data_IF_060512497486
#
_entry.id   IF_060512497486
#
_cell.length_a   1.000
_cell.length_b   1.000
_cell.length_c   1.000
_cell.angle_alpha   90.00
_cell.angle_beta   90.00
_cell.angle_gamma   90.00
#
_symmetry.space_group_name_H-M   'P 1'
#
loop_
_entity.id
_entity.type
_entity.pdbx_description
1 polymer ?
#
# COMPACT_ATOMS: atom_id res chain seq x y z
N UNK A 1 -0.11 6.40 -3.62
CA UNK A 1 0.90 5.36 -3.92
C UNK A 1 0.76 4.42 -3.28
N UNK A 2 0.40 2.92 -2.95
CA UNK A 2 1.34 2.36 -1.80
C UNK A 2 2.65 2.86 -0.90
N UNK A 3 3.32 3.17 -1.62
CA UNK A 3 4.82 3.42 -0.48
C UNK A 3 4.12 4.79 0.40
N UNK A 4 3.50 5.55 -0.49
CA UNK A 4 2.96 7.05 0.59
C UNK A 4 2.00 6.47 1.53
N UNK A 5 1.60 5.80 1.50
CA UNK A 5 0.45 5.04 2.73
C UNK A 5 1.18 4.56 4.05
N UNK A 6 2.09 3.62 3.41
CA UNK A 6 3.36 2.73 4.18
C UNK A 6 3.96 4.15 5.13
N UNK A 7 4.48 4.56 4.37
CA UNK A 7 5.25 5.74 4.56
C UNK A 7 4.48 6.92 5.49
N UNK A 8 3.18 7.00 5.66
CA UNK A 8 2.62 7.91 6.42
C UNK A 8 1.89 6.97 7.62
N UNK A 9 1.87 6.04 7.46
CA UNK A 9 1.65 5.14 8.89
C UNK A 9 2.25 5.09 9.52
N UNK A 10 4.04 4.32 8.96
CA UNK A 10 4.94 3.58 9.56
C UNK A 10 6.13 4.13 9.81
N UNK A 11 6.45 5.86 8.82
CA UNK A 11 7.60 6.30 8.38
C UNK A 11 8.29 5.45 7.40
N UNK A 12 9.19 6.22 6.51
CA UNK A 12 10.32 5.79 5.55
C UNK A 12 11.22 4.91 6.13
N UNK A 13 11.41 4.95 7.26
CA UNK A 13 12.61 3.46 7.56
C UNK A 13 11.71 2.28 7.41
N UNK A 14 10.18 2.42 7.84
CA UNK A 14 9.73 1.03 7.46
C UNK A 14 9.40 0.41 6.12
N UNK A 15 9.50 1.06 4.95
CA UNK A 15 9.38 0.72 3.79
C UNK A 15 10.53 0.15 3.15
N UNK A 16 10.88 -1.00 2.29
CA UNK A 16 11.95 -2.11 2.03
C UNK A 16 11.44 -1.76 0.65
N UNK A 17 12.21 -1.32 -0.42
CA UNK A 17 12.10 -1.87 -1.88
C UNK A 17 12.63 -2.66 -1.98
N UNK A 18 12.06 -4.23 -2.73
CA UNK A 18 13.23 -4.75 -3.51
C UNK A 18 13.88 -4.36 -4.67
N UNK A 19 15.56 -4.60 -4.85
CA UNK A 19 15.70 -4.26 -5.74
C UNK A 19 15.96 -5.08 -6.61
N UNK A 20 15.32 -6.53 -6.88
CA UNK A 20 15.14 -7.75 -7.81
C UNK A 20 13.65 -8.09 -7.75
N UNK A 21 13.35 -8.52 -8.73
CA UNK A 21 12.08 -9.47 -8.58
C UNK A 21 12.01 -10.53 -7.80
N UNK A 22 11.37 -11.05 -7.22
CA UNK A 22 10.90 -12.22 -6.52
C UNK A 22 11.05 -13.57 -7.74
N UNK A 23 11.78 -14.54 -7.29
CA UNK A 23 12.18 -15.22 -8.61
C UNK A 23 10.99 -16.54 -8.27
N UNK A 24 10.50 -16.39 -7.47
CA UNK A 24 9.02 -17.47 -7.23
C UNK A 24 7.79 -17.32 -8.39
N UNK A 25 7.65 -18.77 -8.44
CA UNK A 25 6.10 -18.52 -9.28
C UNK A 25 5.02 -18.04 -8.03
N UNK A 26 4.61 -16.16 -8.66
CA UNK A 26 3.43 -16.26 -7.87
C UNK A 26 2.18 -16.04 -9.27
N UNK A 27 1.26 -16.27 -8.44
CA UNK A 27 -0.07 -16.06 -9.75
C UNK A 27 -0.60 -14.62 -9.26
N UNK A 28 -0.60 -13.76 -8.60
CA UNK A 28 -0.82 -12.33 -8.06
C UNK A 28 -0.92 -12.18 -9.31
N UNK A 29 0.77 -12.09 -9.85
CA UNK A 29 0.95 -11.29 -11.60
C UNK A 29 -0.45 -11.95 -12.21
N UNK A 30 -1.31 -12.25 -12.66
CA UNK A 30 -2.32 -12.77 -13.61
C UNK A 30 -3.69 -11.29 -13.17
N UNK A 31 -3.75 -11.34 -11.96
CA UNK A 31 -4.72 -9.99 -11.17
C UNK A 31 -3.53 -8.78 -11.46
N UNK A 32 -2.64 -8.74 -11.25
CA UNK A 32 -1.72 -7.01 -11.53
C UNK A 32 -1.72 -6.88 -13.26
N UNK A 33 -2.24 -7.74 -13.84
CA UNK A 33 -2.38 -7.91 -15.49
C UNK A 33 -3.82 -7.28 -15.86
N UNK A 34 -4.69 -7.61 -14.83
CA UNK A 34 -5.98 -7.30 -15.40
C UNK A 34 -6.67 -5.86 -14.66
N UNK A 35 -5.96 -5.82 -13.26
CA UNK A 35 -6.18 -4.90 -12.05
C UNK A 35 -4.98 -3.81 -11.87
N UNK A 36 -5.03 -2.39 -11.97
CA UNK A 36 -3.77 -1.89 -11.29
C UNK A 36 -4.06 -1.81 -9.72
N UNK A 37 -2.53 -2.69 -9.26
CA UNK A 37 -2.75 -2.76 -8.26
C UNK A 37 -0.67 -2.90 -7.80
N UNK A 38 -0.89 -3.91 -6.63
CA UNK A 38 1.09 -3.68 -6.16
C UNK A 38 0.80 -5.23 -5.28
N UNK A 39 2.31 -5.53 -4.80
CA UNK A 39 2.61 -6.78 -4.13
C UNK A 39 3.20 -5.99 -3.14
N UNK A 40 2.53 -5.96 -1.43
CA UNK A 40 3.07 -5.69 -0.60
C UNK A 40 3.31 -7.29 0.23
N UNK A 41 5.12 -7.02 0.66
CA UNK A 41 5.26 -8.46 1.47
C UNK A 41 5.55 -7.70 2.89
N UNK A 42 4.59 -8.03 3.60
CA UNK A 42 4.65 -7.97 5.34
C UNK A 42 5.67 -8.70 6.06
N UNK A 43 7.25 -8.47 6.48
CA UNK A 43 7.79 -9.28 7.65
C UNK A 43 7.44 -9.59 8.84
N UNK A 44 7.19 -10.68 9.53
CA UNK A 44 6.73 -10.92 10.23
C UNK A 44 7.76 -11.82 10.94
N UNK A 45 8.74 -11.71 10.95
CA UNK A 45 10.17 -12.39 11.50
C UNK A 45 9.94 -11.88 12.55
N UNK A 46 10.12 -12.50 13.79
CA UNK A 46 10.43 -12.08 15.79
C UNK A 46 11.38 -11.39 15.27
N UNK A 47 11.28 -9.97 16.21
CA UNK A 47 12.41 -9.03 16.19
C UNK A 47 13.60 -9.43 17.25
N UNK A 48 13.76 -10.45 17.78
CA UNK A 48 14.69 -10.77 18.63
C UNK A 48 15.46 -12.07 17.68
N UNK A 49 15.21 -12.44 16.25
CA UNK A 49 15.49 -13.87 15.84
C UNK A 49 16.65 -13.12 14.41
N UNK A 50 17.73 -13.84 14.17
CA UNK A 50 18.53 -13.55 12.94
C UNK A 50 17.83 -13.11 11.84
N UNK A 51 17.16 -11.95 11.03
CA UNK A 51 16.89 -11.84 9.94
C UNK A 51 16.72 -12.43 8.75
N UNK A 52 18.22 -13.13 8.85
CA UNK A 52 19.16 -13.25 7.78
C UNK A 52 18.94 -15.13 7.62
N UNK A 53 19.31 -15.19 9.02
CA UNK A 53 18.73 -16.76 8.91
C UNK A 53 17.75 -17.23 9.79
N UNK A 54 16.50 -16.61 9.33
CA UNK A 54 15.04 -16.83 9.66
C UNK A 54 14.64 -17.98 8.27
N UNK A 55 14.14 -18.69 8.85
CA UNK A 55 13.11 -19.72 8.29
C UNK A 55 12.25 -19.28 6.90
N UNK A 56 12.17 -19.06 5.58
CA UNK A 56 11.50 -18.99 4.83
C UNK A 56 9.94 -19.35 5.15
N UNK A 57 8.57 -18.15 5.15
CA UNK A 57 7.60 -18.68 5.44
C UNK A 57 6.76 -20.05 5.01
N UNK A 58 7.33 -20.93 3.81
CA UNK A 58 6.93 -22.20 3.26
C UNK A 58 7.97 -23.23 4.04
N UNK A 59 8.61 -22.95 4.85
CA UNK A 59 9.26 -23.73 5.89
C UNK A 59 8.41 -24.19 6.95
N UNK A 60 8.66 -25.49 8.04
CA UNK A 60 7.88 -26.22 8.77
C UNK A 60 8.58 -25.38 10.05
N UNK A 61 9.88 -24.74 9.85
CA UNK A 61 10.02 -23.98 10.93
C UNK A 61 10.10 -22.38 10.97
N UNK A 62 9.24 -22.11 10.24
CA UNK A 62 8.82 -20.49 10.41
C UNK A 62 8.18 -20.53 11.46
N UNK A 63 8.58 -19.05 12.11
CA UNK A 63 7.84 -18.51 12.91
C UNK A 63 7.61 -17.00 13.15
N UNK A 64 6.65 -16.71 13.67
CA UNK A 64 6.04 -15.60 12.98
C UNK A 64 5.58 -14.74 14.15
N UNK A 65 5.89 -13.22 14.45
CA UNK A 65 5.58 -12.37 15.25
C UNK A 65 4.26 -11.62 14.82
N UNK A 66 3.09 -12.32 15.79
CA UNK A 66 1.42 -11.69 15.75
C UNK A 66 1.92 -10.22 16.29
N UNK A 67 2.51 -9.73 16.44
CA UNK A 67 2.62 -8.16 16.60
C UNK A 67 2.40 -7.12 15.04
N UNK A 68 2.93 -7.75 14.18
CA UNK A 68 2.52 -7.02 13.12
C UNK A 68 1.10 -7.01 12.80
N UNK A 69 -0.08 -8.12 13.11
CA UNK A 69 -1.14 -8.27 12.48
C UNK A 69 -2.01 -6.75 12.79
N UNK A 70 -1.70 -5.80 13.55
CA UNK A 70 -2.43 -4.80 13.60
C UNK A 70 -1.22 -3.84 13.24
N UNK A 71 -0.60 -4.03 12.33
CA UNK A 71 0.17 -2.89 11.29
C UNK A 71 -0.38 -3.37 9.67
N UNK A 72 -0.70 -4.89 10.00
CA UNK A 72 -0.69 -5.15 7.99
C UNK A 72 -2.51 -4.92 8.27
N UNK A 73 -3.48 -5.09 9.34
CA UNK A 73 -4.84 -4.52 9.14
C UNK A 73 -5.19 -3.07 9.04
N UNK A 74 -4.04 -2.03 9.99
CA UNK A 74 -3.47 -0.83 9.86
C UNK A 74 -3.56 -0.42 7.82
N UNK A 75 -3.21 -1.14 7.38
CA UNK A 75 -1.94 -0.60 5.78
C UNK A 75 -3.28 -1.07 4.89
N UNK A 76 -4.11 -2.83 5.13
CA UNK A 76 -5.11 -2.74 3.77
C UNK A 76 -6.20 -1.77 4.60
N UNK A 77 -6.71 -1.23 5.81
CA UNK A 77 -7.67 -0.27 5.66
C UNK A 77 -7.26 0.77 4.92
N UNK A 78 -6.17 1.65 5.23
CA UNK A 78 -5.78 2.81 4.89
C UNK A 78 -5.39 2.74 3.55
N UNK A 79 -4.51 2.13 2.93
CA UNK A 79 -5.01 1.15 1.70
C UNK A 79 -6.30 1.47 0.76
N UNK A 80 -7.22 0.82 1.04
CA UNK A 80 -9.19 0.85 0.73
C UNK A 80 -9.48 2.50 0.47
N UNK A 81 -9.62 3.35 1.93
CA UNK A 81 -10.09 4.92 2.11
C UNK A 81 -8.74 5.25 1.18
N UNK A 82 -7.52 5.18 1.11
CA UNK A 82 -6.95 6.31 0.03
C UNK A 82 -7.55 6.07 -1.02
N UNK A 83 -7.65 4.47 -2.04
CA UNK A 83 -8.26 4.31 -3.24
C UNK A 83 -9.21 5.06 -3.58
N UNK A 84 -10.45 4.84 -2.42
CA UNK A 84 -12.03 5.21 -2.63
C UNK A 84 -12.06 6.86 -2.70
N UNK A 85 -11.13 7.04 -1.97
CA UNK A 85 -10.89 8.94 -2.14
C UNK A 85 -10.09 8.99 -3.66
N UNK A 86 -9.45 8.82 -4.09
CA UNK A 86 -8.78 8.90 -4.99
C UNK A 86 -9.85 8.54 -6.47
N UNK A 87 -10.40 7.39 -6.19
CA UNK A 87 -11.64 7.42 -7.59
C UNK A 87 -12.50 8.33 -7.05
N UNK A 88 -13.44 8.69 -5.96
CA UNK A 88 -14.22 9.77 -5.94
C UNK A 88 -13.74 11.33 -6.31
N UNK A 89 -12.54 11.35 -5.82
CA UNK A 89 -12.14 12.67 -6.74
C UNK A 89 -11.72 12.98 -8.08
N UNK A 90 -11.48 11.89 -8.60
CA UNK A 90 -11.76 11.43 -10.38
C UNK A 90 -13.14 11.85 -10.89
N UNK A 91 -14.13 10.89 -10.12
CA UNK A 91 -15.45 10.57 -10.76
C UNK A 91 -16.49 12.28 -10.38
N UNK A 92 -15.25 13.11 -9.27
CA UNK A 92 -16.03 14.74 -9.20
C UNK A 92 -16.07 15.32 -10.37
N UNK A 93 -17.30 15.79 -10.38
CA UNK A 93 -17.35 16.96 -11.62
C UNK A 93 -16.54 18.19 -11.68
N UNK A 94 -15.76 18.79 -12.54
CA UNK A 94 -14.65 19.99 -12.60
C UNK A 94 -15.86 21.01 -12.10
N UNK A 95 -14.95 21.53 -11.47
CA UNK A 95 -16.19 22.93 -10.38
C UNK A 95 -16.29 23.83 -11.47
N UNK A 96 -17.25 23.97 -11.93
CA UNK A 96 -17.76 25.32 -12.73
C UNK A 96 -17.11 26.51 -12.78
N UNK A 97 -15.95 26.63 -12.90
CA UNK A 97 -15.30 27.92 -12.57
C UNK A 97 -16.36 29.52 -13.08
N UNK A 98 -17.30 29.46 -13.32
CA UNK A 98 -18.16 30.45 -13.76
C UNK A 98 -17.56 31.55 -12.76
N UNK A 99 -17.25 32.37 -12.60
CA UNK A 99 -17.26 33.11 -12.54
C UNK A 99 -18.33 34.34 -13.62
N UNK A 100 -19.24 34.69 -12.41
CA UNK A 100 -20.53 35.83 -12.89
C UNK A 100 -19.65 36.76 -12.75
N UNK A 101 -19.38 37.55 -13.93
CA UNK A 101 -19.09 38.79 -14.06
C UNK A 101 -20.38 39.72 -13.71
N UNK A 102 -20.01 40.33 -12.56
CA UNK A 102 -21.09 41.10 -12.15
C UNK A 102 -20.48 42.82 -13.21
N UNK A 103 -21.46 42.41 -13.64
CA UNK A 103 -21.60 44.34 -14.76
C UNK A 103 -22.77 44.96 -13.84
N UNK A 104 -21.79 45.89 -13.48
CA UNK A 104 -22.14 47.52 -12.40
C UNK A 104 -22.28 48.49 -13.54
N UNK A 105 -23.85 48.66 -14.58
CA UNK A 105 -24.30 49.80 -15.15
C UNK A 105 -24.55 50.56 -14.11
N UNK A 106 -23.54 51.63 -14.13
CA UNK A 106 -23.75 53.29 -13.68
C UNK A 106 -25.05 53.91 -14.19
#
# INVERSE_FOLDING_TARGET
TAENVIEGLFGDSRLARWATPLSGSEDFSRVLAEVPGTFIGLSAVPRDADHAAAAFNHSPYATFDDGVLADGAALYAELAISRLAALAAADAPAADNTVAAASTLS
#
